data_IF_040895522086
#
_entry.id   IF_040895522086
#
_cell.length_a   1.000
_cell.length_b   1.000
_cell.length_c   1.000
_cell.angle_alpha   90.00
_cell.angle_beta   90.00
_cell.angle_gamma   90.00
#
_symmetry.space_group_name_H-M   'P 1'
#
loop_
_entity.id
_entity.type
_entity.pdbx_description
1 polymer ?
#
# COMPACT_ATOMS: atom_id res chain seq x y z
N UNK A 1 18.89 16.30 29.58
CA UNK A 1 17.86 15.19 29.40
C UNK A 1 17.01 16.10 28.23
N UNK A 2 17.31 16.37 26.55
CA UNK A 2 16.05 16.81 25.77
C UNK A 2 17.08 16.18 24.35
N UNK A 3 16.65 15.35 23.96
CA UNK A 3 16.91 14.96 22.58
C UNK A 3 16.19 13.62 21.86
N UNK A 4 14.74 13.56 21.99
CA UNK A 4 14.32 12.92 21.08
C UNK A 4 12.94 13.65 19.81
N UNK A 5 12.48 14.63 20.87
CA UNK A 5 11.16 15.41 20.21
C UNK A 5 11.45 16.04 18.63
N UNK A 6 12.67 16.20 18.08
CA UNK A 6 13.15 17.19 17.19
C UNK A 6 12.48 16.46 15.71
N UNK A 7 13.20 14.96 15.59
CA UNK A 7 13.28 14.20 14.55
C UNK A 7 11.97 14.23 13.94
N UNK A 8 10.76 13.85 14.62
CA UNK A 8 9.29 13.44 14.58
C UNK A 8 8.43 14.91 13.75
N UNK A 9 9.02 15.87 14.11
CA UNK A 9 8.76 17.13 13.60
C UNK A 9 9.16 17.21 12.28
N UNK A 10 10.32 17.04 12.03
CA UNK A 10 11.03 16.92 10.62
C UNK A 10 10.30 16.17 9.49
N UNK A 11 9.70 14.75 10.13
CA UNK A 11 8.87 13.91 9.12
C UNK A 11 7.23 14.65 8.85
N UNK A 12 7.18 15.21 10.00
CA UNK A 12 5.75 16.20 9.64
C UNK A 12 6.12 17.32 8.65
N UNK A 13 6.84 17.73 9.03
CA UNK A 13 7.18 19.26 8.22
C UNK A 13 7.83 18.69 6.71
N UNK A 14 8.37 17.66 6.25
CA UNK A 14 9.20 17.07 5.04
C UNK A 14 7.53 16.71 4.29
N UNK A 15 6.35 15.67 5.13
CA UNK A 15 4.93 15.42 4.44
C UNK A 15 3.59 16.26 4.79
N UNK A 16 4.23 17.47 4.98
CA UNK A 16 3.13 18.50 5.85
C UNK A 16 1.69 17.64 6.20
N UNK A 17 2.02 17.28 7.12
CA UNK A 17 1.09 16.31 8.11
C UNK A 17 0.47 16.60 8.48
N UNK A 18 -0.88 16.99 8.50
CA UNK A 18 -1.89 17.61 9.34
C UNK A 18 -1.62 17.60 11.01
N UNK A 19 -1.58 18.88 11.61
CA UNK A 19 -1.38 19.13 12.93
C UNK A 19 -2.85 18.67 13.39
N UNK A 20 -4.24 19.21 13.35
CA UNK A 20 -5.45 18.09 13.87
C UNK A 20 -5.33 16.91 14.06
N UNK A 21 -5.76 16.64 15.30
CA UNK A 21 -6.20 15.01 15.61
C UNK A 21 -7.00 14.28 14.44
N UNK A 22 -8.25 15.01 14.16
CA UNK A 22 -9.51 14.74 13.48
C UNK A 22 -8.38 14.80 11.61
N UNK A 23 -7.76 15.74 11.33
CA UNK A 23 -7.24 15.67 10.07
C UNK A 23 -6.50 14.71 9.56
N UNK A 24 -5.52 14.43 10.98
CA UNK A 24 -5.02 13.14 11.00
C UNK A 24 -5.63 11.99 10.96
N UNK A 25 -6.48 11.59 11.30
CA UNK A 25 -7.47 10.65 11.61
C UNK A 25 -8.12 10.43 9.84
N UNK A 26 -8.47 11.61 9.46
CA UNK A 26 -8.86 11.09 7.96
C UNK A 26 -8.16 11.08 6.90
N UNK A 27 -6.86 11.42 7.22
CA UNK A 27 -6.19 11.03 6.13
C UNK A 27 -5.63 9.61 6.60
N UNK A 28 -5.28 9.12 7.50
CA UNK A 28 -5.18 7.73 7.61
C UNK A 28 -6.39 6.55 7.46
N UNK A 29 -7.73 7.34 7.47
CA UNK A 29 -8.68 6.16 6.73
C UNK A 29 -8.76 6.69 5.37
N UNK A 30 -8.65 7.73 4.67
CA UNK A 30 -8.43 7.77 3.41
C UNK A 30 -7.05 6.86 2.80
N UNK A 31 -5.88 6.69 3.26
CA UNK A 31 -4.84 5.95 2.66
C UNK A 31 -5.15 4.50 3.16
N UNK A 32 -6.11 4.01 4.14
CA UNK A 32 -6.46 2.77 4.39
C UNK A 32 -7.26 2.05 3.39
N UNK A 33 -8.40 2.98 2.97
CA UNK A 33 -9.52 2.59 2.18
C UNK A 33 -9.24 2.14 0.97
N UNK A 34 -7.89 2.22 0.29
CA UNK A 34 -7.56 1.65 -0.88
C UNK A 34 -6.99 0.14 -0.89
N UNK A 35 -6.59 0.37 0.62
CA UNK A 35 -5.59 -1.12 0.50
C UNK A 35 -6.93 -1.82 1.00
N UNK A 36 -7.93 -1.89 1.84
CA UNK A 36 -8.36 -2.66 2.55
C UNK A 36 -9.00 -3.61 1.50
N UNK A 37 -9.58 -3.39 0.65
CA UNK A 37 -10.00 -3.76 -0.80
C UNK A 37 -9.32 -5.00 -1.11
N UNK A 38 -8.14 -4.10 -1.93
CA UNK A 38 -6.71 -5.17 -1.66
C UNK A 38 -6.54 -6.35 -0.78
N UNK A 39 -6.62 -6.16 0.31
CA UNK A 39 -6.58 -7.76 1.48
C UNK A 39 -7.86 -8.30 1.01
N UNK A 40 -9.19 -7.74 1.14
CA UNK A 40 -10.06 -8.47 1.66
C UNK A 40 -10.16 -9.15 -0.39
N UNK A 41 -9.73 -8.73 -1.73
CA UNK A 41 -9.85 -9.66 -2.71
C UNK A 41 -9.10 -10.28 -2.47
N UNK A 42 -7.23 -10.22 -2.45
CA UNK A 42 -6.51 -11.03 -2.26
C UNK A 42 -6.94 -12.43 -1.39
N UNK A 43 -7.39 -12.09 -0.21
CA UNK A 43 -8.53 -13.19 0.60
C UNK A 43 -9.30 -13.72 -0.24
N UNK A 44 -10.28 -12.95 -0.79
CA UNK A 44 -11.51 -14.19 -1.00
C UNK A 44 -11.53 -15.00 -2.06
N UNK A 45 -10.36 -14.24 -3.30
CA UNK A 45 -9.73 -15.25 -4.39
C UNK A 45 -9.14 -16.51 -3.81
N UNK A 46 -8.49 -16.33 -2.71
CA UNK A 46 -7.19 -17.35 -2.28
C UNK A 46 -8.55 -18.16 -1.58
N UNK A 47 -9.48 -18.18 -0.90
CA UNK A 47 -10.47 -18.95 -0.14
C UNK A 47 -11.60 -19.15 -1.26
N UNK A 48 -11.65 -18.47 -2.20
CA UNK A 48 -12.98 -19.03 -3.22
C UNK A 48 -12.16 -20.21 -4.33
N UNK A 49 -10.59 -20.19 -4.27
CA UNK A 49 -10.06 -20.92 -5.01
C UNK A 49 -10.35 -22.61 -5.33
N UNK A 50 -11.09 -23.05 -6.41
CA UNK A 50 -11.15 -24.31 -6.86
C UNK A 50 -10.32 -25.33 -7.43
N UNK A 51 -10.18 -26.59 -7.43
CA UNK A 51 -9.07 -27.02 -7.62
C UNK A 51 -8.49 -27.08 -9.24
N UNK A 52 -9.63 -26.62 -10.09
CA UNK A 52 -8.98 -25.96 -11.37
C UNK A 52 -8.10 -24.45 -11.16
N UNK A 53 -7.89 -23.84 -10.46
CA UNK A 53 -7.28 -22.77 -10.27
C UNK A 53 -5.69 -22.84 -10.08
N UNK A 54 -4.83 -22.43 -11.00
CA UNK A 54 -3.37 -22.68 -11.23
C UNK A 54 -2.84 -22.73 -9.23
N UNK A 55 -1.51 -23.39 -9.35
CA UNK A 55 -1.24 -23.35 -7.85
C UNK A 55 -0.23 -22.12 -8.31
N UNK A 56 0.47 -21.96 -9.32
CA UNK A 56 0.92 -20.77 -9.40
C UNK A 56 0.25 -19.24 -9.19
N UNK A 57 -0.83 -19.62 -9.82
CA UNK A 57 -1.67 -18.02 -9.54
C UNK A 57 -2.12 -17.90 -7.89
N UNK A 58 -2.21 -19.01 -7.02
CA UNK A 58 -2.67 -18.57 -5.70
C UNK A 58 -1.66 -18.29 -5.23
N UNK A 59 -0.08 -19.20 -5.86
CA UNK A 59 1.33 -18.29 -4.90
C UNK A 59 1.21 -16.95 -5.13
N UNK A 60 0.91 -16.38 -6.14
CA UNK A 60 1.58 -15.04 -6.34
C UNK A 60 -0.31 -13.56 -5.90
N UNK A 61 -0.76 -14.74 -6.04
CA UNK A 61 -2.17 -13.74 -5.10
C UNK A 61 -1.64 -13.68 -3.52
N UNK A 62 -0.74 -14.75 -3.24
CA UNK A 62 -0.95 -14.54 -1.58
C UNK A 62 0.60 -13.95 -1.35
N UNK A 63 1.58 -13.23 -2.48
CA UNK A 63 2.68 -12.51 -2.72
C UNK A 63 2.24 -11.07 -2.70
N UNK A 64 0.70 -11.05 -3.65
CA UNK A 64 -0.02 -9.59 -3.69
C UNK A 64 -0.47 -9.16 -2.26
N UNK A 65 -1.15 -10.21 -1.28
CA UNK A 65 -1.55 -10.01 -0.27
C UNK A 65 -0.46 -9.44 0.91
N UNK A 66 1.12 -10.23 0.39
CA UNK A 66 2.00 -9.46 1.74
C UNK A 66 2.31 -8.04 1.32
N UNK A 67 2.66 -8.08 -0.21
CA UNK A 67 2.89 -6.46 -0.50
C UNK A 67 2.09 -5.72 0.17
N UNK A 68 0.43 -5.46 -0.08
CA UNK A 68 -0.74 -5.08 0.32
C UNK A 68 -0.31 -4.54 1.94
N UNK A 69 0.13 -5.94 2.67
CA UNK A 69 0.32 -5.92 4.01
C UNK A 69 1.20 -5.15 4.64
N UNK A 70 2.53 -5.25 3.84
CA UNK A 70 3.45 -4.00 3.61
C UNK A 70 3.02 -2.81 3.57
N UNK A 71 2.35 -2.21 2.52
CA UNK A 71 1.53 -0.62 2.43
C UNK A 71 0.85 -0.70 3.48
N UNK A 72 0.05 -1.76 4.01
CA UNK A 72 -0.85 -0.97 5.08
C UNK A 72 0.50 -0.87 6.52
N UNK A 73 1.13 -1.74 6.42
CA UNK A 73 2.30 -1.28 7.79
C UNK A 73 2.84 0.11 7.28
N UNK A 74 3.44 0.21 6.50
CA UNK A 74 3.55 1.62 6.15
C UNK A 74 3.26 2.68 6.56
N UNK A 75 2.00 2.84 6.21
CA UNK A 75 0.76 3.61 6.17
C UNK A 75 0.41 3.84 7.74
N UNK A 76 0.31 2.59 8.47
CA UNK A 76 -0.15 2.61 10.23
C UNK A 76 1.61 3.17 10.48
N UNK A 77 2.34 2.96 10.33
CA UNK A 77 3.72 3.56 10.80
C UNK A 77 4.13 4.87 10.76
N UNK A 78 4.26 5.49 9.71
CA UNK A 78 4.50 6.74 9.48
C UNK A 78 3.23 7.70 9.74
N UNK A 79 1.93 7.43 9.35
CA UNK A 79 1.21 8.28 9.69
C UNK A 79 0.61 7.90 10.71
N UNK A 80 1.15 7.28 12.25
CA UNK A 80 0.41 7.29 13.24
C UNK A 80 0.91 8.03 14.39
N UNK A 81 0.72 8.18 15.65
CA UNK A 81 1.11 9.19 16.61
C UNK A 81 2.14 7.63 17.59
N UNK A 82 2.69 6.42 17.04
CA UNK A 82 3.24 5.77 17.51
C UNK A 82 5.07 5.86 17.35
N UNK A 83 6.46 5.99 17.78
CA UNK A 83 6.90 6.13 17.10
C UNK A 83 7.52 4.91 16.42
N UNK A 84 8.17 5.15 14.78
CA UNK A 84 8.59 4.43 14.13
C UNK A 84 9.73 4.05 13.77
N UNK A 85 11.01 3.41 13.53
CA UNK A 85 11.84 3.87 12.80
C UNK A 85 11.99 4.45 11.59
N UNK A 86 11.00 4.66 10.88
CA UNK A 86 10.32 5.30 9.54
C UNK A 86 10.32 6.93 9.71
N UNK A 87 10.25 7.55 10.90
CA UNK A 87 9.98 8.36 11.30
C UNK A 87 11.55 9.28 11.22
N UNK A 88 12.53 8.60 11.23
CA UNK A 88 13.50 8.76 11.28
C UNK A 88 14.69 9.06 9.58
N UNK A 89 13.61 8.73 8.68
CA UNK A 89 14.06 8.51 6.97
C UNK A 89 13.95 9.86 6.75
N UNK A 90 14.81 10.02 5.45
CA UNK A 90 14.67 11.29 4.69
C UNK A 90 13.38 10.93 3.78
N UNK A 91 13.00 11.86 3.22
CA UNK A 91 12.00 12.27 1.99
C UNK A 91 12.46 11.19 1.12
N UNK A 92 13.85 11.40 0.57
CA UNK A 92 13.98 10.47 -0.60
C UNK A 92 13.84 8.51 0.10
N UNK A 93 14.01 8.28 0.93
CA UNK A 93 14.15 7.04 1.72
C UNK A 93 13.05 6.67 1.55
N UNK A 94 11.89 7.58 2.28
CA UNK A 94 10.41 7.78 2.44
C UNK A 94 9.87 7.32 1.10
N UNK A 95 10.09 8.18 0.31
CA UNK A 95 9.88 7.89 -1.31
C UNK A 95 10.20 6.43 -1.81
N UNK A 96 11.22 5.93 -1.18
CA UNK A 96 11.55 4.92 -2.09
C UNK A 96 10.85 3.49 -1.19
N UNK A 97 10.58 3.48 0.27
CA UNK A 97 9.69 2.54 1.14
C UNK A 97 8.07 2.63 0.59
N UNK A 98 7.67 3.47 0.04
CA UNK A 98 6.54 3.64 -0.26
C UNK A 98 6.75 3.39 -1.63
N UNK A 99 7.07 3.57 -2.61
CA UNK A 99 7.43 3.28 -4.36
C UNK A 99 7.54 1.63 -4.16
N UNK A 100 8.36 1.05 -3.61
CA UNK A 100 8.79 -0.07 -3.94
C UNK A 100 7.83 -1.41 -3.75
N UNK A 101 6.90 -1.31 -2.95
CA UNK A 101 5.98 -2.32 -2.37
C UNK A 101 4.21 -2.14 -4.09
N UNK A 102 4.48 -0.62 -3.88
CA UNK A 102 3.39 0.04 -4.67
C UNK A 102 3.91 -0.63 -5.91
N UNK A 103 5.12 -0.56 -6.67
CA UNK A 103 5.77 -0.87 -8.16
C UNK A 103 5.62 -2.35 -8.13
N UNK A 104 5.84 -2.97 -7.37
CA UNK A 104 5.95 -4.72 -7.06
C UNK A 104 4.21 -4.61 -7.25
N UNK A 105 3.48 -4.81 -6.52
CA UNK A 105 2.30 -4.76 -6.44
C UNK A 105 1.91 -4.91 -7.79
N UNK A 106 1.62 -3.14 -8.70
CA UNK A 106 1.31 -3.17 -9.61
C UNK A 106 2.11 -4.08 -11.01
N UNK A 107 2.97 -4.59 -10.95
CA UNK A 107 4.13 -5.55 -11.72
C UNK A 107 3.05 -6.92 -11.67
N UNK A 108 2.89 -7.16 -10.00
CA UNK A 108 2.33 -8.35 -9.88
C UNK A 108 0.88 -8.54 -10.38
N UNK A 109 0.29 -7.93 -10.28
CA UNK A 109 -1.05 -7.71 -10.59
C UNK A 109 -1.43 -7.59 -12.18
N UNK A 110 -0.27 -7.45 -12.86
CA UNK A 110 -0.22 -7.44 -14.66
C UNK A 110 -0.15 -8.58 -15.19
N UNK A 111 1.09 -9.12 -14.24
CA UNK A 111 1.58 -10.35 -14.29
C UNK A 111 0.11 -11.46 -14.10
N UNK A 112 -0.43 -11.61 -12.63
CA UNK A 112 -1.84 -12.11 -12.52
C UNK A 112 -2.84 -12.02 -13.31
N UNK A 113 -2.62 -11.12 -13.94
CA UNK A 113 -4.15 -10.91 -14.75
C UNK A 113 -4.27 -11.77 -16.06
N UNK A 114 -2.60 -11.37 -16.32
CA UNK A 114 -2.48 -12.34 -17.49
C UNK A 114 -2.35 -13.84 -17.34
N UNK A 115 -2.23 -14.39 -16.28
CA UNK A 115 -2.28 -15.78 -15.26
C UNK A 115 -3.54 -16.21 -15.38
N UNK A 116 -4.47 -15.36 -15.01
CA UNK A 116 -5.80 -15.06 -14.67
C UNK A 116 -6.67 -15.14 -16.41
N UNK A 117 -6.60 -15.04 -16.74
CA UNK A 117 -7.22 -14.62 -18.47
C UNK A 117 -6.82 -16.08 -18.97
N UNK A 118 -5.46 -16.43 -19.13
CA UNK A 118 -5.14 -17.74 -19.61
C UNK A 118 -6.02 -19.07 -18.75
N UNK A 119 -6.04 -18.86 -17.65
CA UNK A 119 -6.88 -20.14 -17.11
C UNK A 119 -8.26 -19.91 -16.85
N UNK A 120 -8.86 -19.12 -17.78
CA UNK A 120 -9.91 -18.60 -18.00
C UNK A 120 -11.04 -18.10 -16.67
N UNK A 121 -10.48 -17.20 -15.88
CA UNK A 121 -10.60 -16.44 -14.59
C UNK A 121 -11.08 -15.19 -14.63
N UNK A 122 -12.39 -14.57 -15.87
CA UNK A 122 -12.62 -13.80 -15.46
C UNK A 122 -12.81 -12.24 -14.45
N UNK A 123 -13.58 -13.00 -13.46
CA UNK A 123 -13.54 -12.41 -12.06
C UNK A 123 -11.98 -12.04 -11.63
N UNK A 124 -11.53 -12.44 -11.68
CA UNK A 124 -10.42 -12.74 -10.83
C UNK A 124 -9.02 -11.76 -11.78
N UNK A 125 -9.58 -11.75 -12.76
CA UNK A 125 -8.89 -10.61 -13.59
C UNK A 125 -9.65 -9.54 -13.74
N UNK A 126 -10.59 -9.32 -13.30
CA UNK A 126 -11.32 -7.78 -13.08
C UNK A 126 -10.99 -7.33 -11.68
N UNK A 127 -10.74 -7.88 -10.57
CA UNK A 127 -10.47 -7.63 -9.50
C UNK A 127 -8.84 -7.45 -9.18
N UNK A 128 -8.33 -7.99 -9.81
CA UNK A 128 -6.66 -7.60 -10.37
C UNK A 128 -6.39 -6.01 -10.51
N UNK A 129 -7.28 -5.85 -11.71
CA UNK A 129 -7.46 -5.00 -12.50
C UNK A 129 -7.85 -3.51 -11.38
N UNK A 130 -9.17 -3.92 -10.49
CA UNK A 130 -9.23 -3.05 -9.15
C UNK A 130 -8.28 -2.80 -8.21
N UNK A 131 -7.70 -4.08 -8.29
CA UNK A 131 -6.13 -4.08 -7.15
C UNK A 131 -5.51 -3.05 -7.23
N UNK A 132 -4.94 -3.01 -8.73
CA UNK A 132 -3.91 -2.10 -9.69
C UNK A 132 -4.41 -0.42 -9.87
N UNK A 133 -5.72 -0.18 -9.88
CA UNK A 133 -6.28 1.14 -9.34
C UNK A 133 -5.84 1.43 -7.99
N UNK A 134 -6.39 0.01 -7.46
CA UNK A 134 -6.43 0.86 -5.52
C UNK A 134 -4.72 1.13 -5.12
N UNK A 135 -4.29 0.58 -5.79
CA UNK A 135 -2.50 0.30 -5.44
C UNK A 135 -2.26 2.21 -6.33
N UNK A 136 -2.06 1.98 -7.14
CA UNK A 136 -1.94 3.53 -7.81
C UNK A 136 -2.65 5.02 -6.91
N UNK A 137 -3.69 4.35 -6.72
CA UNK A 137 -4.33 5.42 -5.66
C UNK A 137 -3.73 5.67 -4.95
N UNK A 138 -3.54 4.49 -4.05
CA UNK A 138 -2.44 5.03 -2.75
C UNK A 138 -1.41 5.49 -2.95
N UNK A 139 -0.53 4.89 -4.16
CA UNK A 139 0.72 5.59 -4.06
C UNK A 139 1.09 6.93 -4.67
N UNK A 140 -0.03 7.36 -5.21
CA UNK A 140 -0.51 8.55 -6.15
C UNK A 140 -0.86 10.00 -4.93
N UNK A 141 -1.36 9.25 -3.58
CA UNK A 141 -1.76 10.03 -2.24
C UNK A 141 -0.51 10.40 -1.74
N UNK A 142 0.20 9.06 -1.74
CA UNK A 142 1.54 9.58 -0.93
C UNK A 142 2.51 10.17 -1.45
N UNK A 143 2.61 9.89 -2.74
CA UNK A 143 3.57 10.76 -3.85
C UNK A 143 2.81 12.29 -3.73
N UNK A 144 2.00 12.72 -4.00
CA UNK A 144 1.85 14.35 -3.72
C UNK A 144 1.81 14.63 -2.70
N UNK A 145 1.87 13.98 -1.21
CA UNK A 145 2.40 14.66 -0.42
C UNK A 145 4.22 14.38 0.07
N UNK A 146 4.36 13.97 -0.99
CA UNK A 146 6.33 13.73 -0.69
C UNK A 146 6.48 14.51 -1.81
N UNK A 147 5.63 14.87 -2.98
CA UNK A 147 6.38 15.72 -4.62
C UNK A 147 5.66 17.36 -4.73
N UNK A 148 4.85 17.74 -3.80
CA UNK A 148 4.01 19.27 -3.50
C UNK A 148 5.64 19.84 -2.74
N UNK A 149 6.22 19.48 -2.73
CA UNK A 149 7.39 20.24 -2.02
C UNK A 149 8.46 20.58 -3.19
N UNK A 150 8.14 20.81 -4.53
CA UNK A 150 9.19 21.83 -5.38
C UNK A 150 8.67 23.03 -5.58
#
# INVERSE_FOLDING_TARGET
MSTSQAKPELLRQCLRLPTEPEAMRALRHDLRTPINPLLGYCELIVEEAGEGVPPKFLAGMKDLHVLGTRMLKLTNEVFSDQPSPLHALDRVELHREFCAPAEAAALLCRQLEQEALAASLPIAAKDLQRISVATDRWWKRIERMLVENC
#
